data_IF_543839508503
#
_entry.id   IF_543839508503
#
_cell.length_a   1.000
_cell.length_b   1.000
_cell.length_c   1.000
_cell.angle_alpha   90.00
_cell.angle_beta   90.00
_cell.angle_gamma   90.00
#
_symmetry.space_group_name_H-M   'P 1'
#
loop_
_entity.id
_entity.type
_entity.pdbx_description
1 polymer ?
#
# COMPACT_ATOMS: atom_id res chain seq x y z
N UNK A 1 2.65 -2.93 -15.25
CA UNK A 1 1.91 -3.89 -14.28
C UNK A 1 2.86 -4.53 -13.46
N UNK A 2 2.97 -4.48 -12.42
CA UNK A 2 3.61 -5.40 -11.60
C UNK A 2 3.68 -6.58 -11.65
N UNK A 3 4.23 -7.74 -11.49
CA UNK A 3 3.78 -8.94 -11.29
C UNK A 3 3.95 -9.21 -9.79
N UNK A 4 3.48 -9.52 -9.13
CA UNK A 4 3.23 -10.34 -7.80
C UNK A 4 3.63 -11.97 -7.68
N UNK A 5 4.55 -11.85 -6.40
CA UNK A 5 5.11 -13.60 -6.51
C UNK A 5 4.57 -13.89 -5.19
N UNK A 6 3.61 -14.83 -4.61
CA UNK A 6 3.75 -15.30 -3.58
C UNK A 6 4.77 -16.04 -2.96
N UNK A 7 5.36 -15.65 -1.75
CA UNK A 7 6.67 -16.59 -1.46
C UNK A 7 6.22 -18.19 -0.66
N UNK A 8 6.75 -18.95 -1.18
CA UNK A 8 6.32 -20.03 -0.59
C UNK A 8 7.36 -20.66 0.69
N UNK A 9 8.16 -22.14 -0.15
CA UNK A 9 9.05 -22.47 0.98
C UNK A 9 10.57 -21.71 0.96
N UNK A 10 10.62 -21.11 1.98
CA UNK A 10 12.45 -20.61 2.63
C UNK A 10 13.54 -21.66 2.65
N UNK A 11 14.07 -22.02 2.47
CA UNK A 11 15.13 -23.39 2.82
C UNK A 11 16.80 -22.98 2.45
N UNK A 12 17.45 -23.50 3.32
CA UNK A 12 18.97 -23.23 3.57
C UNK A 12 19.22 -24.27 2.36
N UNK A 13 20.15 -24.36 1.64
CA UNK A 13 20.95 -25.21 0.52
C UNK A 13 21.70 -26.26 1.10
N UNK A 14 21.57 -27.59 1.08
CA UNK A 14 22.44 -27.99 1.46
C UNK A 14 23.43 -27.86 1.35
N UNK A 15 23.95 -27.80 0.31
CA UNK A 15 25.67 -27.64 0.29
C UNK A 15 26.20 -26.75 0.74
N UNK A 16 25.62 -25.20 0.99
CA UNK A 16 26.74 -24.05 1.42
C UNK A 16 25.01 -23.93 2.36
N UNK A 17 25.66 -23.70 3.45
CA UNK A 17 24.66 -23.22 4.77
C UNK A 17 24.47 -21.71 4.86
N UNK A 18 25.13 -20.66 3.65
CA UNK A 18 25.05 -19.02 3.25
C UNK A 18 24.18 -18.45 1.91
N UNK A 19 23.57 -20.18 1.78
CA UNK A 19 22.67 -19.50 0.33
C UNK A 19 21.42 -20.50 0.85
N UNK A 20 20.38 -18.92 0.60
CA UNK A 20 19.01 -19.52 0.64
C UNK A 20 18.05 -19.88 -0.57
N UNK A 21 17.79 -20.78 -0.77
CA UNK A 21 16.46 -20.74 -1.77
C UNK A 21 15.07 -20.33 -1.44
N UNK A 22 14.63 -19.65 -1.82
CA UNK A 22 13.57 -19.25 -1.66
C UNK A 22 12.09 -19.36 -2.95
N UNK A 23 11.04 -19.96 -2.98
CA UNK A 23 10.38 -20.60 -3.80
C UNK A 23 9.51 -19.41 -4.00
N UNK A 24 9.44 -18.72 -5.39
CA UNK A 24 8.14 -17.71 -5.77
C UNK A 24 7.30 -18.49 -6.69
N UNK A 25 5.94 -18.35 -6.40
CA UNK A 25 4.96 -18.59 -7.18
C UNK A 25 4.15 -17.64 -7.85
N UNK A 26 3.98 -17.63 -9.15
CA UNK A 26 3.35 -16.82 -10.16
C UNK A 26 1.96 -16.42 -9.48
N UNK A 27 1.69 -15.41 -9.13
CA UNK A 27 -0.21 -15.33 -9.02
C UNK A 27 -0.42 -14.23 -10.45
N UNK A 28 -2.05 -14.56 -10.55
CA UNK A 28 -3.11 -14.10 -10.93
C UNK A 28 -4.01 -13.25 -10.43
N UNK A 29 -5.23 -12.65 -10.98
CA UNK A 29 -5.73 -11.83 -10.88
C UNK A 29 -7.57 -12.83 -10.10
N UNK A 30 -7.28 -14.27 -10.02
CA UNK A 30 -7.98 -14.67 -9.38
C UNK A 30 -7.64 -15.36 -8.07
N UNK A 31 -6.59 -15.36 -7.77
CA UNK A 31 -5.53 -15.47 -6.30
C UNK A 31 -6.38 -15.13 -5.41
N UNK A 32 -6.94 -16.28 -4.27
CA UNK A 32 -7.86 -16.48 -3.73
C UNK A 32 -7.17 -16.03 -2.46
N UNK A 33 -6.28 -15.83 -2.09
CA UNK A 33 -5.48 -14.97 -1.18
C UNK A 33 -5.12 -13.49 -1.23
N UNK A 34 -4.60 -13.25 -2.68
CA UNK A 34 -4.67 -11.73 -3.20
C UNK A 34 -6.18 -11.11 -3.08
N UNK A 35 -7.00 -12.10 -4.05
CA UNK A 35 -8.25 -11.36 -3.33
C UNK A 35 -9.10 -11.41 -2.09
N UNK A 36 -8.64 -12.18 -0.67
CA UNK A 36 -8.83 -11.84 0.43
C UNK A 36 -8.15 -10.73 1.02
N UNK A 37 -6.89 -10.47 0.95
CA UNK A 37 -6.24 -9.55 1.02
C UNK A 37 -6.40 -7.66 0.54
N UNK A 38 -7.19 -8.11 -0.82
CA UNK A 38 -7.28 -7.17 -1.47
C UNK A 38 -8.63 -6.41 -0.56
N UNK A 39 -9.74 -7.20 -0.36
CA UNK A 39 -10.76 -6.70 0.45
C UNK A 39 -10.01 -6.52 1.77
N UNK A 40 -9.67 -7.42 2.86
CA UNK A 40 -9.53 -6.49 3.78
C UNK A 40 -8.55 -5.39 3.93
N UNK A 41 -7.91 -4.85 2.90
CA UNK A 41 -7.81 -3.62 2.73
C UNK A 41 -8.30 -2.23 2.15
N UNK A 42 -9.49 -2.80 1.93
CA UNK A 42 -10.45 -2.13 1.53
C UNK A 42 -11.47 -2.08 2.50
N UNK A 43 -11.36 -2.83 3.42
CA UNK A 43 -12.15 -2.15 4.92
C UNK A 43 -11.87 -1.38 6.04
N UNK A 44 -10.52 -1.67 5.57
CA UNK A 44 -9.57 -0.94 6.90
C UNK A 44 -9.25 1.11 6.26
N UNK A 45 -9.50 1.16 4.98
CA UNK A 45 -9.25 2.39 4.56
C UNK A 45 -11.09 2.57 4.74
N UNK A 46 -10.83 3.58 5.76
CA UNK A 46 -12.31 4.89 5.93
C UNK A 46 -12.13 6.25 5.11
N UNK A 47 -13.20 6.94 5.20
CA UNK A 47 -12.93 8.21 4.22
C UNK A 47 -14.00 7.43 2.75
N UNK A 48 -14.28 8.84 2.24
CA UNK A 48 -14.71 8.84 0.74
C UNK A 48 -13.75 9.48 -0.26
N UNK A 49 -14.23 9.51 -1.30
CA UNK A 49 -13.61 10.27 -2.43
C UNK A 49 -12.02 10.43 -2.13
N UNK A 50 -11.62 11.11 -2.66
CA UNK A 50 -10.08 11.39 -2.95
C UNK A 50 -9.23 11.07 -1.78
N UNK A 51 -9.78 11.15 0.25
CA UNK A 51 -9.27 10.99 0.77
C UNK A 51 -9.16 9.90 0.87
N UNK A 52 -9.91 8.76 0.73
CA UNK A 52 -9.82 7.22 0.80
C UNK A 52 -9.29 6.95 0.00
N UNK A 53 -9.12 7.69 -1.28
CA UNK A 53 -7.81 7.05 -2.24
C UNK A 53 -6.44 7.52 -1.39
N UNK A 54 -5.81 8.57 -1.12
CA UNK A 54 -4.83 8.66 -0.57
C UNK A 54 -4.80 7.83 0.57
N UNK A 55 -5.32 7.49 1.35
CA UNK A 55 -5.55 6.44 2.25
C UNK A 55 -4.78 5.13 2.36
N UNK A 56 -5.37 4.73 1.18
CA UNK A 56 -5.17 3.43 -0.05
C UNK A 56 -3.56 3.77 -0.44
N UNK A 57 -3.16 4.49 -1.16
CA UNK A 57 -1.81 4.78 -1.87
C UNK A 57 -0.92 4.52 -0.74
N UNK A 58 -1.48 5.36 0.59
CA UNK A 58 -0.30 5.40 1.39
C UNK A 58 -0.42 3.83 2.80
N UNK A 59 -1.16 2.85 2.42
CA UNK A 59 -1.40 1.91 3.06
C UNK A 59 -1.05 0.66 2.24
N UNK A 60 -0.40 0.55 0.69
CA UNK A 60 0.01 0.28 0.08
C UNK A 60 0.98 1.27 -1.01
N UNK A 61 2.40 2.17 -0.03
CA UNK A 61 2.97 2.79 -0.19
C UNK A 61 3.86 3.22 -1.25
N UNK A 62 2.75 3.71 -2.06
CA UNK A 62 2.75 4.87 -3.18
C UNK A 62 2.72 6.32 -2.48
N UNK A 63 3.89 6.94 -1.72
CA UNK A 63 3.86 8.01 -1.26
C UNK A 63 4.13 8.96 -1.84
N UNK A 64 5.09 8.99 -3.05
CA UNK A 64 4.75 10.26 -3.82
C UNK A 64 3.57 10.44 -4.64
N UNK A 65 2.97 9.30 -4.60
CA UNK A 65 1.31 9.53 -5.22
C UNK A 65 0.64 10.03 -4.06
N UNK A 66 0.57 9.69 -2.87
CA UNK A 66 0.01 10.05 -1.58
C UNK A 66 0.13 12.22 -1.49
N UNK A 67 1.29 12.36 -1.90
CA UNK A 67 2.12 13.19 -1.32
C UNK A 67 1.12 14.52 -2.41
N UNK A 68 1.33 13.88 -3.75
CA UNK A 68 0.79 14.63 -4.69
C UNK A 68 0.03 15.17 -4.78
N UNK A 69 -1.43 13.66 -4.51
CA UNK A 69 -2.71 13.77 -4.41
C UNK A 69 -3.12 14.92 -2.86
N UNK A 70 -2.77 14.49 -1.82
CA UNK A 70 -2.56 15.54 -0.64
C UNK A 70 -2.33 16.79 -0.83
N UNK A 71 -1.25 17.48 -1.40
CA UNK A 71 -0.81 19.03 -1.89
C UNK A 71 -1.98 19.28 -2.88
N UNK A 72 -2.53 18.90 -3.66
CA UNK A 72 -3.92 18.95 -4.56
C UNK A 72 -5.24 19.42 -3.87
N UNK A 73 -4.92 18.48 -2.75
CA UNK A 73 -6.76 18.36 -2.27
C UNK A 73 -6.36 19.62 -0.89
N UNK A 74 -5.13 19.86 -0.58
CA UNK A 74 -4.76 21.53 0.37
C UNK A 74 -5.11 22.75 -0.87
N UNK A 75 -4.45 22.84 -2.07
CA UNK A 75 -5.22 24.10 -2.75
C UNK A 75 -6.85 24.20 -2.43
N UNK A 76 -7.93 23.34 -2.42
CA UNK A 76 -8.94 23.49 -2.36
C UNK A 76 -9.79 23.51 -1.27
N UNK A 77 -8.87 23.17 -0.22
CA UNK A 77 -9.73 22.79 1.23
C UNK A 77 -10.49 23.94 1.62
N UNK A 78 -12.00 23.38 2.57
CA UNK A 78 -12.65 24.74 2.04
C UNK A 78 -12.50 24.94 4.21
N UNK A 79 -12.10 24.36 5.00
CA UNK A 79 -12.22 24.76 6.32
C UNK A 79 -10.89 24.00 6.54
N UNK A 80 -11.03 24.22 8.36
CA UNK A 80 -9.24 24.12 9.18
C UNK A 80 -9.55 23.03 9.16
N UNK A 81 -11.01 22.00 9.79
CA UNK A 81 -10.72 20.62 10.23
C UNK A 81 -10.15 19.64 8.44
N UNK A 82 -10.36 20.17 7.86
CA UNK A 82 -9.95 19.62 6.33
C UNK A 82 -8.75 19.61 6.02
N UNK A 83 -7.96 21.17 6.16
CA UNK A 83 -6.36 21.45 6.18
C UNK A 83 -5.79 20.59 7.24
N UNK A 84 -6.22 20.78 8.28
CA UNK A 84 -5.56 19.52 9.65
C UNK A 84 -5.58 18.76 9.34
N UNK A 85 -6.52 17.94 8.97
CA UNK A 85 -6.23 16.54 8.58
C UNK A 85 -5.21 16.32 7.12
N UNK A 86 -5.31 17.03 6.39
CA UNK A 86 -4.56 17.20 4.86
C UNK A 86 -3.02 17.11 5.48
N UNK A 87 -2.95 17.97 6.24
CA UNK A 87 -0.86 18.06 6.49
C UNK A 87 -1.51 17.19 7.73
N UNK A 88 -1.77 16.56 8.66
CA UNK A 88 -1.90 15.34 9.49
C UNK A 88 -1.37 14.39 8.47
N UNK A 89 -1.91 13.99 6.85
CA UNK A 89 -1.50 13.15 6.01
C UNK A 89 -0.24 13.26 5.87
N UNK A 90 -0.24 14.34 5.00
CA UNK A 90 1.33 14.87 5.27
C UNK A 90 2.34 14.86 5.90
N UNK A 91 2.46 15.13 7.53
CA UNK A 91 2.86 14.56 8.03
C UNK A 91 3.48 13.20 8.30
N UNK A 92 3.06 12.36 8.27
CA UNK A 92 2.66 10.80 7.78
C UNK A 92 3.41 10.33 6.97
N UNK A 93 3.61 10.93 5.55
CA UNK A 93 4.49 10.98 4.95
C UNK A 93 6.04 11.39 4.82
N UNK A 94 6.43 11.94 5.94
CA UNK A 94 7.70 12.32 5.96
C UNK A 94 8.86 11.88 7.21
N UNK A 95 7.88 10.86 7.86
CA UNK A 95 8.83 9.86 9.02
C UNK A 95 8.64 8.69 8.48
#
# INVERSE_FOLDING_TARGET
>A
MHTVFRVGEIKQTAENNRLWEVQLAITDDNDPQLSTLTNRIKEEIEGEGWYRMGRLMLKVGHFDQAEELYQKLLKNASSDSDIAFIYHMLGLLKN
#
